data_IF_165292036695
#
_entry.id   IF_165292036695
#
_cell.length_a   1.000
_cell.length_b   1.000
_cell.length_c   1.000
_cell.angle_alpha   90.00
_cell.angle_beta   90.00
_cell.angle_gamma   90.00
#
_symmetry.space_group_name_H-M   'P 1'
#
loop_
_entity.id
_entity.type
_entity.pdbx_description
1 polymer ?
#
# COMPACT_ATOMS: atom_id res chain seq x y z
N UNK A 1 -37.95 31.07 12.99
CA UNK A 1 -38.33 29.62 12.46
C UNK A 1 -37.71 28.77 11.32
N UNK A 2 -37.22 29.92 10.06
CA UNK A 2 -35.91 29.86 9.19
C UNK A 2 -34.57 29.38 9.36
N UNK A 3 -34.40 30.40 10.79
CA UNK A 3 -32.91 29.97 11.52
C UNK A 3 -32.88 28.55 11.98
N UNK A 4 -33.78 27.87 12.58
CA UNK A 4 -33.64 26.86 13.93
C UNK A 4 -33.67 25.45 12.56
N UNK A 5 -34.39 25.70 11.53
CA UNK A 5 -33.96 24.60 10.41
C UNK A 5 -32.71 24.68 9.57
N UNK A 6 -31.83 25.85 9.24
CA UNK A 6 -30.81 25.89 8.62
C UNK A 6 -29.96 25.55 9.90
N UNK A 7 -29.90 25.76 11.28
CA UNK A 7 -28.86 25.31 12.46
C UNK A 7 -29.33 23.56 12.27
N UNK A 8 -30.37 22.97 12.38
CA UNK A 8 -30.46 21.67 12.13
C UNK A 8 -29.85 20.96 10.86
N UNK A 9 -30.12 21.64 9.78
CA UNK A 9 -29.73 20.92 8.63
C UNK A 9 -27.87 21.18 8.73
N UNK A 10 -27.39 22.54 9.19
CA UNK A 10 -25.84 22.25 9.70
C UNK A 10 -25.64 20.88 10.75
N UNK A 11 -26.22 20.65 11.57
CA UNK A 11 -25.89 19.35 12.77
C UNK A 11 -25.93 18.41 12.03
N UNK A 12 -26.78 18.45 10.72
CA UNK A 12 -26.80 16.71 10.73
C UNK A 12 -26.05 16.55 9.22
N UNK A 13 -24.91 17.65 8.85
CA UNK A 13 -23.88 17.62 7.54
C UNK A 13 -22.84 17.13 8.23
N UNK A 14 -22.69 17.53 9.67
CA UNK A 14 -21.28 17.15 10.27
C UNK A 14 -19.90 16.00 10.27
N UNK A 15 -21.76 14.55 10.85
CA UNK A 15 -20.99 13.41 10.86
C UNK A 15 -20.68 12.76 9.30
N UNK A 16 -21.62 13.32 8.23
CA UNK A 16 -21.38 12.59 6.58
C UNK A 16 -19.65 13.40 6.42
N UNK A 17 -19.71 14.95 6.94
CA UNK A 17 -18.35 15.55 6.83
C UNK A 17 -16.99 14.78 6.97
N UNK A 18 -17.19 14.43 8.74
CA UNK A 18 -15.83 13.86 9.20
C UNK A 18 -15.74 12.75 8.81
N UNK A 19 -16.56 11.57 8.31
CA UNK A 19 -16.69 10.39 7.61
C UNK A 19 -15.82 10.25 6.36
N UNK A 20 -15.97 11.59 5.53
CA UNK A 20 -15.77 11.37 4.69
C UNK A 20 -14.17 12.17 4.48
N UNK A 21 -13.76 13.00 5.30
CA UNK A 21 -12.69 13.80 5.65
C UNK A 21 -11.61 12.11 6.19
N UNK A 22 -12.04 11.44 7.23
CA UNK A 22 -11.42 10.64 7.76
C UNK A 22 -11.30 9.33 6.19
N UNK A 23 -12.38 9.01 5.44
CA UNK A 23 -11.79 8.14 4.43
C UNK A 23 -11.18 8.49 3.74
N UNK A 24 -11.10 9.55 3.40
CA UNK A 24 -10.07 10.48 2.31
C UNK A 24 -8.49 10.58 2.99
N UNK A 25 -8.31 10.30 4.15
CA UNK A 25 -7.39 10.29 4.98
C UNK A 25 -6.18 9.15 5.21
N UNK A 26 -7.34 8.20 5.14
CA UNK A 26 -7.45 6.69 5.17
C UNK A 26 -6.85 6.37 3.74
N UNK A 27 -7.30 7.14 2.57
CA UNK A 27 -7.13 6.36 1.39
C UNK A 27 -6.09 6.97 0.52
N UNK A 28 -5.44 8.40 1.23
CA UNK A 28 -4.25 8.77 0.93
C UNK A 28 -2.95 8.29 1.24
N UNK A 29 -3.46 7.78 2.71
CA UNK A 29 -1.71 7.34 3.55
C UNK A 29 -2.20 6.01 2.69
N UNK A 30 -3.24 5.38 2.45
CA UNK A 30 -3.19 3.64 1.86
C UNK A 30 -2.31 3.62 0.16
N UNK A 31 -2.46 4.60 -0.41
CA UNK A 31 -1.79 4.83 -2.11
C UNK A 31 -0.68 5.80 -1.67
N UNK A 32 0.16 6.22 -0.47
CA UNK A 32 1.40 6.35 -0.53
C UNK A 32 1.81 5.05 -0.13
N UNK A 33 1.24 4.03 0.94
CA UNK A 33 2.33 3.04 1.17
C UNK A 33 2.15 1.71 0.03
N UNK A 34 1.07 1.70 -0.53
CA UNK A 34 0.93 1.31 -1.80
C UNK A 34 2.05 1.18 -2.79
N UNK A 35 2.05 2.65 -2.83
CA UNK A 35 3.20 2.95 -4.30
C UNK A 35 4.74 2.60 -3.57
N UNK A 36 4.58 2.87 -2.83
CA UNK A 36 6.10 2.69 -2.00
C UNK A 36 6.33 1.22 -2.13
N UNK A 37 5.72 0.50 -1.54
CA UNK A 37 6.07 -0.83 -1.92
C UNK A 37 6.07 -1.54 -3.02
N UNK A 38 5.07 -1.06 -4.13
CA UNK A 38 5.34 -1.55 -5.03
C UNK A 38 6.90 -1.31 -5.64
N UNK A 39 7.19 -0.04 -5.50
CA UNK A 39 8.22 0.66 -5.92
C UNK A 39 9.44 -0.18 -5.83
N UNK A 40 9.19 -0.37 -4.12
CA UNK A 40 10.51 -1.16 -3.42
C UNK A 40 10.27 -2.27 -4.48
N UNK A 41 9.20 -3.57 -4.45
CA UNK A 41 9.58 -4.35 -5.29
C UNK A 41 10.06 -4.66 -6.11
N UNK A 42 9.40 -3.45 -7.27
CA UNK A 42 10.34 -3.21 -8.82
C UNK A 42 11.48 -3.00 -8.71
N UNK A 43 11.73 -2.72 -7.93
CA UNK A 43 13.54 -2.17 -7.73
C UNK A 43 14.38 -3.75 -6.92
N UNK A 44 13.57 -4.03 -6.36
CA UNK A 44 13.95 -5.46 -5.78
C UNK A 44 14.40 -6.58 -7.02
N UNK A 45 12.93 -6.68 -8.33
CA UNK A 45 13.09 -7.44 -9.11
C UNK A 45 13.35 -7.47 -10.48
N UNK A 46 13.68 -6.29 -10.29
CA UNK A 46 14.61 -5.58 -12.06
C UNK A 46 16.11 -5.61 -11.40
N UNK A 47 16.24 -5.65 -9.90
CA UNK A 47 18.08 -6.42 -10.44
C UNK A 47 18.21 -7.53 -10.49
N UNK A 48 19.11 -8.11 -11.03
CA UNK A 48 19.28 -9.54 -11.31
C UNK A 48 20.43 -10.43 -10.09
N UNK A 49 21.12 -9.68 -9.04
CA UNK A 49 21.50 -10.16 -8.14
C UNK A 49 20.28 -10.76 -6.78
N UNK A 50 19.07 -9.89 -7.06
CA UNK A 50 18.08 -10.31 -6.46
C UNK A 50 17.83 -11.47 -6.30
N UNK A 51 17.54 -12.31 -5.36
CA UNK A 51 16.34 -13.54 -5.16
C UNK A 51 15.09 -12.89 -5.28
N UNK A 52 14.42 -13.54 -6.31
CA UNK A 52 13.03 -13.56 -6.46
C UNK A 52 11.97 -14.86 -5.91
N UNK A 53 11.60 -14.75 -5.00
CA UNK A 53 10.76 -15.90 -4.42
C UNK A 53 9.38 -15.72 -4.61
N UNK A 54 8.60 -16.31 -5.49
CA UNK A 54 7.36 -16.01 -5.62
C UNK A 54 6.07 -16.81 -4.63
N UNK A 55 5.29 -15.90 -4.10
CA UNK A 55 4.39 -16.05 -3.16
C UNK A 55 3.47 -14.88 -2.61
N UNK A 56 3.49 -15.21 -1.92
CA UNK A 56 2.25 -14.47 -0.86
C UNK A 56 3.00 -14.02 0.48
N UNK A 57 3.48 -12.64 0.64
CA UNK A 57 4.29 -12.08 2.00
C UNK A 57 3.16 -10.90 2.52
N UNK A 58 3.15 -11.59 3.93
CA UNK A 58 2.18 -10.51 4.64
C UNK A 58 0.67 -11.38 5.41
N UNK A 59 0.13 -10.47 5.85
CA UNK A 59 -0.50 -9.01 6.04
C UNK A 59 0.76 -8.52 7.16
N UNK A 60 1.44 -7.57 6.51
CA UNK A 60 2.76 -6.85 7.43
C UNK A 60 1.90 -5.86 8.10
N UNK A 61 1.13 -5.59 9.24
CA UNK A 61 1.21 -3.70 10.19
C UNK A 61 2.09 -3.25 9.79
N UNK A 62 1.87 -2.26 8.75
CA UNK A 62 2.45 -0.55 8.87
C UNK A 62 1.37 0.41 9.45
N UNK A 63 2.11 1.05 10.56
CA UNK A 63 1.80 2.13 11.79
C UNK A 63 1.62 3.53 11.03
N UNK A 64 0.97 4.55 10.85
CA UNK A 64 1.45 6.05 10.88
C UNK A 64 2.34 6.44 11.71
N UNK A 65 2.46 6.13 12.49
CA UNK A 65 3.94 6.54 13.45
C UNK A 65 5.56 6.36 12.87
N UNK A 66 5.01 5.26 11.81
CA UNK A 66 6.50 4.63 11.89
C UNK A 66 7.16 3.38 13.02
N UNK A 67 6.45 3.48 14.18
CA UNK A 67 6.78 2.74 14.92
C UNK A 67 6.82 1.37 14.48
N UNK A 68 7.48 0.10 14.85
CA UNK A 68 7.26 -1.22 14.79
C UNK A 68 6.18 -1.66 15.28
N UNK A 69 5.58 -0.95 16.82
CA UNK A 69 4.99 -0.90 17.93
C UNK A 69 3.60 -0.34 17.62
N UNK A 70 2.25 -0.61 17.56
CA UNK A 70 1.57 0.11 17.65
C UNK A 70 0.98 1.38 18.93
N UNK A 71 1.26 2.78 18.46
CA UNK A 71 0.96 3.68 19.44
C UNK A 71 -0.38 3.94 19.62
N UNK A 72 -0.63 4.89 20.69
CA UNK A 72 -1.96 5.18 21.12
C UNK A 72 -2.12 6.12 19.83
N UNK A 73 -3.20 5.48 19.32
CA UNK A 73 -4.20 6.42 18.18
C UNK A 73 -3.68 6.48 16.60
N UNK A 74 -2.68 5.36 16.61
CA UNK A 74 -1.98 5.01 15.21
C UNK A 74 -3.34 4.39 14.45
N UNK A 75 -2.90 4.82 13.20
CA UNK A 75 -4.07 3.82 12.07
C UNK A 75 -3.34 3.07 11.72
N UNK A 76 -3.70 1.80 11.86
CA UNK A 76 -2.67 0.32 11.19
C UNK A 76 -3.20 -0.05 10.09
N UNK A 77 -2.30 -0.14 8.68
CA UNK A 77 -2.74 -0.52 7.63
C UNK A 77 -1.87 -2.42 7.52
N UNK A 78 -2.59 -2.98 6.81
CA UNK A 78 -2.20 -4.49 6.44
C UNK A 78 -1.89 -4.21 5.18
N UNK A 79 -0.20 -4.59 5.11
CA UNK A 79 0.02 -4.50 3.19
C UNK A 79 0.23 -6.32 3.28
N UNK A 80 -0.17 -6.83 2.26
CA UNK A 80 0.06 -8.10 1.09
C UNK A 80 0.72 -7.95 0.04
N UNK A 81 1.39 -8.58 0.04
CA UNK A 81 2.24 -8.47 -1.61
C UNK A 81 2.35 -9.52 -1.66
N UNK A 82 1.45 -10.03 -3.21
CA UNK A 82 1.64 -11.06 -3.82
C UNK A 82 2.94 -11.08 -5.29
N UNK A 83 3.56 -12.27 -5.16
CA UNK A 83 4.73 -11.93 -5.82
C UNK A 83 4.36 -13.95 -7.56
N UNK A 84 3.79 -13.35 -8.45
CA UNK A 84 3.40 -14.26 -9.11
C UNK A 84 4.44 -14.19 -10.32
N UNK A 85 5.10 -15.55 -10.46
CA UNK A 85 6.06 -15.85 -12.18
C UNK A 85 4.29 -15.81 -12.85
N UNK A 86 5.45 -15.00 -13.75
CA UNK A 86 4.36 -15.05 -15.39
C UNK A 86 5.37 -16.16 -16.06
N UNK A 87 6.52 -15.64 -16.27
CA UNK A 87 7.36 -16.44 -17.55
C UNK A 87 8.52 -16.32 -17.02
N UNK A 88 10.04 -17.13 -17.50
CA UNK A 88 11.15 -16.81 -16.79
C UNK A 88 11.79 -14.82 -16.58
N UNK A 89 12.26 -14.94 -15.53
CA UNK A 89 12.64 -13.24 -15.47
C UNK A 89 11.59 -12.15 -15.77
N UNK A 90 10.27 -12.66 -15.57
CA UNK A 90 8.65 -11.83 -15.72
C UNK A 90 8.03 -12.34 -14.40
N UNK A 91 7.53 -11.47 -13.65
CA UNK A 91 7.13 -11.36 -12.85
C UNK A 91 5.64 -10.31 -12.79
N UNK A 92 4.64 -10.89 -12.22
CA UNK A 92 3.61 -9.66 -11.34
C UNK A 92 3.25 -9.39 -10.22
N UNK A 93 3.72 -8.22 -9.37
CA UNK A 93 3.86 -7.58 -8.14
C UNK A 93 1.89 -7.72 -7.96
N UNK A 94 1.47 -8.18 -7.17
CA UNK A 94 -0.07 -7.21 -6.61
C UNK A 94 0.36 -6.81 -5.29
N UNK A 95 0.18 -5.73 -4.44
CA UNK A 95 -0.16 -5.02 -3.36
C UNK A 95 -0.85 -4.83 -3.76
N UNK A 96 -1.65 -4.99 -2.03
CA UNK A 96 -3.09 -4.99 -1.16
C UNK A 96 -2.36 -4.18 0.04
N UNK A 97 -3.16 -2.74 0.17
CA UNK A 97 -3.47 -1.85 1.64
C UNK A 97 -4.81 -2.35 1.97
N UNK A 98 -4.98 -2.48 3.01
CA UNK A 98 -6.22 -2.57 3.79
C UNK A 98 -5.84 -2.34 5.24
N UNK A 99 -7.36 -1.88 5.48
CA UNK A 99 -7.51 -1.08 7.32
C UNK A 99 -8.84 -1.33 7.53
N UNK A 100 -8.66 -1.05 8.78
CA UNK A 100 -10.08 -1.72 9.84
C UNK A 100 -11.23 -1.13 9.00
N UNK A 101 -12.41 -1.96 8.81
CA UNK A 101 -14.02 -1.65 8.21
C UNK A 101 -13.45 -1.38 6.98
N UNK A 102 -12.39 -1.86 6.11
CA UNK A 102 -12.24 -1.37 4.89
C UNK A 102 -11.61 -2.67 4.19
N UNK A 103 -11.93 -3.35 2.52
CA UNK A 103 -10.90 -4.23 1.95
C UNK A 103 -9.68 -4.10 1.35
N UNK A 104 -9.70 -2.56 1.62
CA UNK A 104 -8.44 -1.79 1.16
C UNK A 104 -8.18 -1.42 -0.44
N UNK A 105 -7.51 -1.01 -0.93
CA UNK A 105 -6.47 -0.71 -2.16
C UNK A 105 -5.93 -1.92 -2.86
N UNK A 106 -6.08 -2.15 -3.92
CA UNK A 106 -4.90 -2.72 -4.80
C UNK A 106 -4.51 -2.57 -6.03
N UNK A 107 -2.80 -2.67 -6.48
CA UNK A 107 -3.05 -2.23 -7.73
C UNK A 107 -1.52 -3.29 -7.48
N UNK A 108 -1.74 -3.54 -9.46
CA UNK A 108 -0.45 -4.31 -9.94
C UNK A 108 0.38 -4.51 -10.92
N UNK A 109 1.38 -4.46 -10.61
CA UNK A 109 2.59 -4.30 -11.65
C UNK A 109 3.05 -5.25 -12.65
N UNK A 110 3.08 -5.60 -13.63
CA UNK A 110 4.23 -6.43 -14.23
C UNK A 110 5.73 -6.28 -14.13
N UNK A 111 6.61 -6.94 -14.01
CA UNK A 111 7.71 -6.33 -13.75
C UNK A 111 9.28 -7.49 -14.37
N UNK A 112 10.12 -6.85 -14.90
CA UNK A 112 11.05 -7.75 -15.69
C UNK A 112 12.27 -7.13 -15.30
N UNK A 113 13.48 -8.32 -15.32
CA UNK A 113 14.47 -8.47 -14.94
C UNK A 113 15.40 -7.40 -16.15
N UNK A 114 16.28 -6.38 -15.53
CA UNK A 114 17.16 -5.70 -16.42
C UNK A 114 18.37 -5.30 -16.37
N UNK A 115 19.25 -5.88 -17.50
CA UNK A 115 20.49 -5.67 -16.74
C UNK A 115 21.71 -4.64 -16.42
N UNK A 116 20.61 -3.54 -16.89
CA UNK A 116 20.93 -2.00 -16.34
C UNK A 116 20.89 -1.53 -14.93
N UNK A 117 20.17 -2.39 -14.10
CA UNK A 117 20.24 -2.36 -13.21
C UNK A 117 21.02 -3.36 -12.04
N UNK A 118 21.51 -4.31 -12.55
CA UNK A 118 22.59 -5.25 -11.52
C UNK A 118 23.29 -4.60 -10.87
N UNK A 119 23.21 -4.43 -9.45
CA UNK A 119 23.90 -4.35 -8.43
C UNK A 119 24.01 -5.31 -7.11
N UNK A 120 25.25 -5.07 -6.32
CA UNK A 120 26.72 -4.70 -7.01
C UNK A 120 27.06 -5.68 -8.31
N UNK A 121 27.71 -4.57 -8.84
CA UNK A 121 28.79 -4.99 -10.33
C UNK A 121 29.35 -6.65 -9.64
N UNK A 122 29.13 -7.18 -10.76
CA UNK A 122 29.76 -8.61 -11.02
C UNK A 122 29.39 -9.37 -10.33
N UNK A 123 27.58 -9.37 -9.57
CA UNK A 123 26.96 -10.28 -9.08
C UNK A 123 26.50 -11.44 -10.20
N UNK A 124 26.37 -12.71 -9.18
CA UNK A 124 25.61 -13.88 -10.28
C UNK A 124 24.57 -13.54 -10.02
N UNK A 125 23.50 -13.74 -11.49
CA UNK A 125 22.13 -13.62 -11.60
C UNK A 125 21.67 -15.25 -10.27
N UNK A 126 20.76 -14.54 -9.46
CA UNK A 126 19.98 -15.31 -8.84
C UNK A 126 18.87 -15.97 -9.41
#
# INVERSE_FOLDING_TARGET
FLTVVAVLALFSLQPTAWQTSARSDYLGRASGILYETLMIQEARIMNPCNAVTAGVTGPTAVFVSGQAAAQTGDAQFNVTTTITSLAANVWRVTVRVAWAGHAGISESLVVTRQEGFRFPAGCANQ
#
